data_IF_085413696954
#
_entry.id   IF_085413696954
#
_cell.length_a   1.000
_cell.length_b   1.000
_cell.length_c   1.000
_cell.angle_alpha   90.00
_cell.angle_beta   90.00
_cell.angle_gamma   90.00
#
_symmetry.space_group_name_H-M   'P 1'
#
loop_
_entity.id
_entity.type
_entity.pdbx_description
1 polymer ?
#
# COMPACT_ATOMS: atom_id res chain seq x y z
N UNK A 1 9.56 44.15 -0.69
CA UNK A 1 10.32 43.17 -1.25
C UNK A 1 10.77 41.69 0.08
N UNK A 2 11.09 42.04 1.01
CA UNK A 2 10.96 41.11 2.39
C UNK A 2 9.55 40.51 2.81
N UNK A 3 8.73 41.30 2.54
CA UNK A 3 7.06 40.62 2.49
C UNK A 3 6.73 39.83 1.07
N UNK A 4 6.90 40.00 1.03
CA UNK A 4 6.71 39.27 -0.95
C UNK A 4 7.94 38.15 -1.11
N UNK A 5 8.49 38.20 -0.38
CA UNK A 5 9.27 36.26 -0.25
C UNK A 5 8.87 35.79 0.83
N UNK A 6 8.63 36.47 2.04
CA UNK A 6 8.32 35.72 2.79
C UNK A 6 6.68 35.23 2.90
N UNK A 7 5.70 35.57 1.97
CA UNK A 7 4.92 35.36 1.06
C UNK A 7 5.01 34.24 0.50
N UNK A 8 5.72 34.02 -0.59
CA UNK A 8 6.36 33.10 -1.17
C UNK A 8 6.82 32.63 -0.46
N UNK A 9 7.90 32.66 0.34
CA UNK A 9 8.30 30.90 1.14
C UNK A 9 6.88 30.15 1.88
N UNK A 10 5.51 30.87 2.51
CA UNK A 10 4.57 30.35 2.85
C UNK A 10 3.77 29.78 1.72
N UNK A 11 3.79 29.80 0.65
CA UNK A 11 2.51 30.15 -0.22
C UNK A 11 3.61 28.35 -0.71
N UNK A 12 4.91 28.46 -0.65
CA UNK A 12 5.40 27.46 -1.35
C UNK A 12 5.71 26.20 -0.36
N UNK A 13 5.72 26.34 0.92
CA UNK A 13 5.60 25.36 2.09
C UNK A 13 4.17 25.05 2.32
N UNK A 14 3.21 25.83 2.02
CA UNK A 14 1.81 25.15 2.18
C UNK A 14 1.51 24.36 0.84
N UNK A 15 2.09 24.45 -0.29
CA UNK A 15 1.65 23.61 -1.49
C UNK A 15 2.64 22.26 -1.21
N UNK A 16 3.68 22.48 -0.16
CA UNK A 16 4.61 21.28 0.06
C UNK A 16 3.67 20.25 0.86
N UNK A 17 3.18 20.99 1.98
CA UNK A 17 2.65 20.29 3.30
C UNK A 17 1.31 19.75 2.59
N UNK A 18 0.67 20.23 1.28
CA UNK A 18 -0.86 20.02 0.57
C UNK A 18 -0.43 18.68 0.18
N UNK A 19 0.60 18.86 -0.99
CA UNK A 19 1.07 17.47 -1.73
C UNK A 19 1.46 16.23 -0.52
N UNK A 20 2.27 16.59 0.15
CA UNK A 20 2.30 15.38 1.43
C UNK A 20 0.89 14.47 1.59
N UNK A 21 0.07 16.01 2.23
CA UNK A 21 -1.07 15.44 2.57
C UNK A 21 -2.00 14.55 1.63
N UNK A 22 -2.06 14.94 0.11
CA UNK A 22 -2.46 14.33 -0.61
C UNK A 22 -2.12 13.32 -1.05
N UNK A 23 -0.42 12.35 -1.00
CA UNK A 23 0.16 11.51 -1.15
C UNK A 23 -0.38 10.68 0.14
N UNK A 24 -0.35 11.06 1.53
CA UNK A 24 -0.81 9.86 2.38
C UNK A 24 -2.21 10.27 2.23
N UNK A 25 -3.34 10.66 1.99
CA UNK A 25 -4.50 10.36 2.01
C UNK A 25 -4.72 9.07 0.59
N UNK A 26 -4.43 9.82 -0.45
CA UNK A 26 -4.18 8.35 -1.27
C UNK A 26 -3.50 7.06 -1.03
N UNK A 27 -2.43 7.02 -0.57
CA UNK A 27 -1.67 5.63 0.42
C UNK A 27 -3.23 5.23 1.27
N UNK A 28 -3.74 5.79 2.14
CA UNK A 28 -4.79 5.48 2.89
C UNK A 28 -6.01 5.02 2.16
N UNK A 29 -6.24 5.45 1.42
CA UNK A 29 -7.21 5.10 0.64
C UNK A 29 -7.33 3.82 0.04
N UNK A 30 -5.79 3.47 -0.67
CA UNK A 30 -5.24 2.66 -1.77
C UNK A 30 -5.73 0.81 -0.07
N UNK A 31 -4.57 1.20 0.85
CA UNK A 31 -4.96 0.63 2.18
C UNK A 31 -6.09 0.58 2.85
N UNK A 32 -7.29 1.20 2.45
CA UNK A 32 -8.16 0.72 3.53
C UNK A 32 -9.10 -0.06 2.23
N UNK A 33 -9.16 0.24 0.48
CA UNK A 33 -9.50 -0.13 -0.24
C UNK A 33 -9.36 -1.94 -0.04
N UNK A 34 -7.95 -2.35 -0.02
CA UNK A 34 -7.12 -3.68 0.42
C UNK A 34 -7.74 -4.19 1.39
N UNK A 35 -8.21 -3.38 2.62
CA UNK A 35 -8.40 -3.69 3.56
C UNK A 35 -9.66 -4.39 3.94
N UNK A 36 -10.80 -3.87 2.79
CA UNK A 36 -12.33 -3.98 2.75
C UNK A 36 -12.32 -5.78 1.79
N UNK A 37 -12.02 -5.37 0.49
CA UNK A 37 -11.59 -7.04 -0.63
C UNK A 37 -11.35 -7.97 0.03
N UNK A 38 -9.93 -7.89 1.54
CA UNK A 38 -9.88 -8.94 2.47
C UNK A 38 -10.68 -9.09 3.23
N UNK A 39 -11.92 -8.23 3.64
CA UNK A 39 -12.42 -8.69 4.91
C UNK A 39 -13.79 -9.24 4.06
N UNK A 40 -14.16 -9.41 2.47
CA UNK A 40 -14.75 -9.49 2.18
C UNK A 40 -14.80 -11.17 1.47
N UNK A 41 -13.56 -11.76 1.09
CA UNK A 41 -13.34 -12.80 0.46
C UNK A 41 -12.70 -14.02 1.72
N UNK A 42 -13.29 -15.52 1.45
CA UNK A 42 -13.36 -16.27 2.43
C UNK A 42 -12.43 -17.01 1.45
N UNK A 43 -11.77 -17.14 0.65
CA UNK A 43 -10.92 -18.18 -0.55
C UNK A 43 -9.25 -17.16 -0.26
N UNK A 44 -8.50 -17.96 0.46
CA UNK A 44 -6.96 -17.48 0.77
C UNK A 44 -6.72 -17.39 -0.39
N UNK A 45 -6.77 -17.91 -2.04
CA UNK A 45 -6.49 -17.19 -3.21
C UNK A 45 -6.76 -15.96 -3.54
N UNK A 46 -7.81 -15.46 -3.56
CA UNK A 46 -8.48 -14.16 -3.47
C UNK A 46 -7.20 -13.61 -2.75
N UNK A 47 -7.30 -13.43 -2.02
CA UNK A 47 -6.73 -12.79 -0.59
C UNK A 47 -5.25 -12.62 -0.95
N UNK A 48 -4.30 -13.60 -1.27
CA UNK A 48 -3.60 -13.59 -2.13
C UNK A 48 -3.21 -12.92 -3.17
N UNK A 49 -3.98 -13.12 -3.84
CA UNK A 49 -4.22 -12.11 -5.29
C UNK A 49 -4.40 -10.72 -5.22
N UNK A 50 -5.39 -10.17 -3.93
CA UNK A 50 -5.58 -8.71 -3.70
C UNK A 50 -4.60 -8.38 -3.49
N UNK A 51 -3.85 -9.17 -2.27
CA UNK A 51 -2.45 -7.97 -1.87
C UNK A 51 -1.62 -8.13 -3.16
N UNK A 52 -0.63 -9.14 -3.63
CA UNK A 52 -0.13 -9.09 -4.82
C UNK A 52 -0.42 -7.88 -5.33
N UNK A 53 -1.56 -7.55 -5.97
CA UNK A 53 -2.15 -6.28 -7.31
C UNK A 53 -1.62 -5.45 -6.62
N UNK A 54 -2.33 -5.25 -4.92
CA UNK A 54 -1.99 -4.21 -4.49
C UNK A 54 -0.45 -3.59 -3.81
N UNK A 55 0.33 -4.73 -3.64
CA UNK A 55 1.73 -4.40 -3.07
C UNK A 55 2.57 -4.26 -4.76
N UNK A 56 2.28 -4.19 -5.51
CA UNK A 56 2.46 -4.08 -7.19
C UNK A 56 2.61 -2.83 -7.96
N UNK A 57 1.25 -1.89 -7.28
CA UNK A 57 1.18 -0.64 -7.48
C UNK A 57 2.13 0.54 -6.55
N UNK A 58 2.76 -0.34 -5.43
CA UNK A 58 3.34 0.49 -4.30
C UNK A 58 4.97 0.36 -4.72
N UNK A 59 5.35 -0.85 -5.49
CA UNK A 59 6.74 -1.26 -5.72
C UNK A 59 7.18 -2.41 -6.79
N UNK A 60 8.04 -1.91 -7.19
CA UNK A 60 8.57 -2.51 -8.75
C UNK A 60 9.09 -4.02 -7.64
N UNK A 61 8.46 -4.70 -7.26
CA UNK A 61 9.02 -6.10 -7.17
C UNK A 61 9.12 -7.22 -7.91
N UNK A 62 10.23 -7.87 -8.15
CA UNK A 62 10.73 -9.00 -9.00
C UNK A 62 10.15 -9.96 -8.50
N UNK A 63 10.40 -10.56 -7.19
CA UNK A 63 9.34 -11.43 -6.38
C UNK A 63 8.94 -11.09 -4.99
N UNK A 64 7.30 -11.59 -5.47
CA UNK A 64 6.78 -11.78 -3.55
C UNK A 64 6.53 -12.99 -3.54
N UNK A 65 5.85 -13.44 -2.33
CA UNK A 65 5.61 -14.67 -1.99
C UNK A 65 4.64 -14.35 -0.93
N UNK A 66 3.81 -15.10 -0.76
CA UNK A 66 2.66 -15.63 0.59
C UNK A 66 3.23 -16.86 1.25
N UNK A 67 3.24 -16.63 2.53
CA UNK A 67 3.55 -17.88 3.47
C UNK A 67 2.59 -17.85 4.10
N UNK A 68 1.50 -19.37 4.17
CA UNK A 68 0.98 -19.60 5.43
C UNK A 68 1.86 -20.61 6.48
N UNK A 69 1.74 -20.29 7.50
CA UNK A 69 2.01 -21.21 8.67
C UNK A 69 1.05 -22.16 8.92
N UNK A 70 1.09 -23.58 8.96
CA UNK A 70 0.27 -24.76 9.44
C UNK A 70 1.62 -25.35 11.15
N UNK A 71 0.38 -24.86 12.36
CA UNK A 71 1.19 -25.52 13.37
C UNK A 71 0.93 -26.95 13.40
N UNK A 72 0.32 -27.40 12.61
CA UNK A 72 -0.13 -28.53 12.85
C UNK A 72 1.27 -29.77 12.60
N UNK A 73 2.01 -29.39 11.04
CA UNK A 73 2.60 -29.88 10.99
C UNK A 73 3.84 -28.69 10.58
N UNK A 74 4.37 -27.89 11.70
CA UNK A 74 5.29 -26.65 11.56
C UNK A 74 6.24 -26.48 10.19
N UNK A 75 5.36 -26.08 9.13
CA UNK A 75 5.55 -26.45 7.89
C UNK A 75 5.28 -24.43 7.69
N UNK A 76 5.53 -24.26 6.61
CA UNK A 76 5.48 -22.94 6.02
C UNK A 76 5.33 -23.15 4.67
N UNK A 77 3.76 -23.41 4.39
CA UNK A 77 3.38 -23.65 2.56
C UNK A 77 2.99 -22.05 2.27
N UNK A 78 3.65 -22.45 0.81
CA UNK A 78 3.52 -20.97 0.25
C UNK A 78 2.37 -21.59 -1.24
N UNK A 79 1.04 -21.43 -1.19
CA UNK A 79 0.08 -21.47 -1.89
C UNK A 79 0.15 -21.11 -3.02
N UNK A 80 0.16 -21.83 -4.01
CA UNK A 80 0.02 -21.29 -5.43
C UNK A 80 1.13 -20.33 -6.33
N UNK A 81 1.95 -20.19 -7.26
CA UNK A 81 3.12 -20.23 -7.85
C UNK A 81 2.37 -18.70 -8.79
N UNK A 82 2.40 -17.62 -8.08
CA UNK A 82 2.37 -16.39 -8.43
C UNK A 82 3.09 -16.28 -9.95
N UNK A 83 3.34 -16.17 -10.67
CA UNK A 83 4.31 -15.93 -11.94
C UNK A 83 3.91 -14.32 -11.96
#
# INVERSE_FOLDING_TARGET
TLFLDSQAVIALQNAHLFKESEMRAEELAILNQLAQSLSSQINLNQIVNTIYSGIARLIDAKNFYVGFYDPNTDEIVFPQNVT
#
